data_IF_358984072550
#
_entry.id   IF_358984072550
#
_cell.length_a   1.000
_cell.length_b   1.000
_cell.length_c   1.000
_cell.angle_alpha   90.00
_cell.angle_beta   90.00
_cell.angle_gamma   90.00
#
_symmetry.space_group_name_H-M   'P 1'
#
loop_
_entity.id
_entity.type
_entity.pdbx_description
1 polymer ?
#
# COMPACT_ATOMS: atom_id res chain seq x y z
N UNK A 1 2.43 -8.00 10.33
CA UNK A 1 3.08 -7.27 11.69
C UNK A 1 3.79 -6.32 10.60
N UNK A 2 4.12 -5.15 10.96
CA UNK A 2 5.19 -3.92 10.59
C UNK A 2 6.62 -4.15 10.99
N UNK A 3 7.32 -4.01 9.89
CA UNK A 3 8.84 -4.21 10.33
C UNK A 3 9.89 -2.70 10.20
N UNK A 4 9.44 -1.89 9.38
CA UNK A 4 9.75 -0.26 9.46
C UNK A 4 8.40 0.47 8.84
N UNK A 5 9.21 1.90 8.43
CA UNK A 5 8.11 2.49 7.44
C UNK A 5 9.22 3.90 6.94
N UNK A 6 8.59 4.60 5.91
CA UNK A 6 9.24 5.79 5.51
C UNK A 6 8.28 6.47 4.93
N UNK A 7 8.73 8.14 5.01
CA UNK A 7 8.13 8.90 3.83
C UNK A 7 8.46 8.74 2.28
N UNK A 8 7.99 8.64 1.58
CA UNK A 8 8.24 8.41 0.26
C UNK A 8 7.22 9.56 -0.53
N UNK A 9 7.62 9.71 -1.87
CA UNK A 9 7.40 10.21 -2.71
C UNK A 9 7.15 9.86 -3.85
N UNK A 10 7.26 8.98 -4.24
CA UNK A 10 7.48 7.80 -5.28
C UNK A 10 5.73 7.28 -5.51
N UNK A 11 5.40 6.37 -4.68
CA UNK A 11 4.65 5.29 -4.65
C UNK A 11 3.04 5.58 -4.85
N UNK A 12 2.58 6.65 -4.65
CA UNK A 12 1.54 7.57 -4.71
C UNK A 12 2.04 8.71 -5.53
N UNK A 13 0.81 8.87 -6.69
CA UNK A 13 1.33 10.33 -7.46
C UNK A 13 0.90 11.40 -6.60
N UNK A 14 1.56 12.83 -6.58
CA UNK A 14 1.30 14.04 -5.78
C UNK A 14 0.43 13.93 -4.58
N UNK A 15 1.19 12.62 -3.55
CA UNK A 15 1.17 12.62 -2.18
C UNK A 15 2.29 12.68 -1.42
N UNK A 16 2.57 12.85 -0.57
CA UNK A 16 3.31 12.35 0.69
C UNK A 16 3.30 11.29 1.43
N UNK A 17 3.78 10.38 1.37
CA UNK A 17 3.19 8.45 1.74
C UNK A 17 4.24 8.05 3.15
N UNK A 18 3.40 8.16 3.99
CA UNK A 18 3.82 7.21 5.08
C UNK A 18 3.54 5.65 4.81
N UNK A 19 5.00 5.08 4.37
CA UNK A 19 4.62 3.62 3.43
C UNK A 19 4.96 3.15 4.52
N UNK A 20 3.89 2.19 5.48
CA UNK A 20 4.68 0.82 6.07
C UNK A 20 4.93 -0.79 5.58
N UNK A 21 5.68 -0.98 5.99
CA UNK A 21 6.21 -2.42 5.22
C UNK A 21 5.41 -3.40 6.35
N UNK A 22 4.66 -4.49 5.55
CA UNK A 22 4.22 -5.27 6.21
C UNK A 22 4.56 -6.54 5.72
N UNK A 23 5.55 -7.59 6.89
CA UNK A 23 6.10 -8.55 6.99
C UNK A 23 5.16 -9.92 6.30
N UNK A 24 5.68 -10.76 6.20
CA UNK A 24 4.50 -12.53 5.54
C UNK A 24 4.67 -12.29 4.67
N UNK A 25 4.84 -12.00 3.38
CA UNK A 25 4.77 -11.57 2.24
C UNK A 25 4.42 -13.14 1.78
N UNK A 26 3.35 -13.61 1.21
CA UNK A 26 2.90 -14.83 0.54
C UNK A 26 3.73 -15.22 -0.59
N UNK A 27 3.37 -14.16 -2.12
CA UNK A 27 4.00 -13.90 -3.30
C UNK A 27 5.01 -14.79 -3.63
N UNK A 28 5.96 -14.12 -2.71
CA UNK A 28 7.89 -14.48 -2.27
C UNK A 28 8.54 -14.57 -3.72
N UNK A 29 8.51 -13.51 -4.38
CA UNK A 29 8.60 -13.11 -5.83
C UNK A 29 10.29 -13.22 -6.40
N UNK A 30 10.74 -13.67 -7.34
CA UNK A 30 12.03 -13.96 -7.36
C UNK A 30 12.37 -12.38 -7.49
N UNK A 31 13.65 -12.08 -7.07
CA UNK A 31 14.32 -10.19 -7.55
C UNK A 31 13.22 -9.68 -6.94
N UNK A 32 12.30 -9.61 -6.04
CA UNK A 32 11.70 -8.66 -5.17
C UNK A 32 12.65 -7.36 -4.83
N UNK A 33 12.46 -6.49 -4.87
CA UNK A 33 12.84 -5.49 -3.73
C UNK A 33 13.24 -5.86 -2.07
N UNK A 34 11.82 -6.04 -1.65
CA UNK A 34 11.77 -6.11 -0.73
C UNK A 34 11.97 -7.76 0.16
N UNK A 35 13.03 -8.57 -0.37
CA UNK A 35 13.01 -9.86 0.18
C UNK A 35 12.85 -10.64 1.44
N UNK A 36 13.62 -9.34 2.83
CA UNK A 36 13.62 -9.63 3.96
C UNK A 36 11.79 -9.86 4.32
N UNK A 37 10.63 -9.10 3.70
CA UNK A 37 10.02 -8.82 3.85
C UNK A 37 9.01 -10.22 3.88
N UNK A 38 9.40 -11.26 3.33
CA UNK A 38 8.97 -12.45 2.83
C UNK A 38 8.99 -13.51 4.51
N UNK A 39 9.49 -12.91 5.43
CA UNK A 39 9.48 -13.76 6.57
C UNK A 39 8.77 -12.67 7.78
N UNK A 40 7.98 -13.60 8.08
CA UNK A 40 6.97 -13.09 9.50
C UNK A 40 7.87 -12.72 10.50
N UNK A 41 8.27 -11.01 10.52
CA UNK A 41 8.59 -10.89 11.51
C UNK A 41 8.60 -9.33 12.15
N UNK A 42 8.64 -8.70 12.54
CA UNK A 42 8.58 -7.47 13.73
C UNK A 42 7.37 -7.17 14.02
N UNK A 43 6.92 -6.72 14.77
CA UNK A 43 5.94 -5.68 15.47
C UNK A 43 4.89 -6.17 15.44
N UNK A 44 3.60 -6.22 16.25
CA UNK A 44 1.90 -6.03 15.61
C UNK A 44 1.76 -4.39 15.01
N UNK A 45 1.05 -4.58 14.08
CA UNK A 45 0.34 -2.99 13.62
C UNK A 45 -1.31 -3.23 13.96
N UNK A 46 -1.52 -2.73 15.31
CA UNK A 46 -3.08 -2.36 15.47
C UNK A 46 -2.87 -0.81 15.55
N UNK A 47 -4.03 -0.58 16.06
CA UNK A 47 -4.76 0.62 16.24
C UNK A 47 -4.14 1.66 16.97
N UNK A 48 -3.28 1.04 18.05
CA UNK A 48 -2.52 2.10 19.36
C UNK A 48 -1.14 2.15 18.18
N UNK A 49 -0.31 1.44 18.13
CA UNK A 49 0.65 1.48 16.95
C UNK A 49 0.47 2.60 15.95
N UNK A 50 -0.69 2.18 15.60
CA UNK A 50 -0.86 3.19 13.66
C UNK A 50 -1.50 4.71 14.18
N UNK A 51 -2.22 4.85 15.34
CA UNK A 51 -2.48 6.10 15.82
C UNK A 51 -1.04 6.42 15.91
N UNK A 52 -0.29 6.51 17.24
CA UNK A 52 1.28 6.66 17.59
C UNK A 52 2.26 7.00 15.93
N UNK A 53 1.80 6.35 14.96
CA UNK A 53 3.28 6.47 14.16
C UNK A 53 2.02 8.01 13.19
N UNK A 54 0.57 7.83 13.08
CA UNK A 54 0.24 8.91 12.53
C UNK A 54 0.15 9.77 13.17
N UNK A 55 0.16 10.08 14.02
CA UNK A 55 0.33 11.26 14.94
C UNK A 55 1.78 12.16 14.88
N UNK A 56 2.78 11.11 14.73
CA UNK A 56 3.94 11.77 14.70
C UNK A 56 4.63 12.51 13.51
N UNK A 57 3.26 12.04 12.31
CA UNK A 57 3.74 12.82 10.98
C UNK A 57 2.67 13.44 10.43
N UNK A 58 1.51 14.21 11.72
CA UNK A 58 0.44 14.45 11.57
C UNK A 58 0.16 15.47 10.37
N UNK A 59 1.00 16.41 10.52
CA UNK A 59 0.95 17.48 9.26
C UNK A 59 2.37 17.41 8.02
N UNK A 60 2.74 16.45 8.04
CA UNK A 60 3.66 15.97 7.09
C UNK A 60 3.17 15.16 5.87
N UNK A 61 1.87 14.28 6.18
CA UNK A 61 1.78 12.81 5.16
C UNK A 61 0.35 13.62 4.99
N UNK A 62 0.27 12.97 3.37
CA UNK A 62 -1.16 13.31 2.47
C UNK A 62 -1.84 11.58 2.55
N UNK A 63 -1.07 10.40 2.02
CA UNK A 63 -1.40 9.38 2.32
C UNK A 63 -0.97 8.44 3.33
N UNK A 64 -1.46 7.19 3.74
CA UNK A 64 -0.83 6.30 4.45
C UNK A 64 -0.72 4.72 3.22
N UNK A 65 -0.09 4.45 3.47
CA UNK A 65 0.34 3.22 2.87
C UNK A 65 1.32 1.85 2.86
N UNK A 66 0.08 0.72 2.90
CA UNK A 66 0.33 -0.16 3.83
C UNK A 66 1.04 -1.01 2.21
N UNK A 67 2.18 -1.46 2.71
CA UNK A 67 2.94 -1.91 1.92
C UNK A 67 2.99 -4.11 1.67
N UNK A 68 2.51 -4.41 1.30
CA UNK A 68 2.14 -6.04 1.91
C UNK A 68 1.03 -6.16 2.34
N UNK A 69 0.82 -7.28 3.03
CA UNK A 69 -0.48 -7.79 4.18
C UNK A 69 -1.03 -8.58 3.62
N UNK A 70 -0.65 -9.18 2.22
CA UNK A 70 -1.70 -9.62 1.40
C UNK A 70 -2.14 -10.89 2.38
N UNK A 71 -1.56 -11.46 3.13
CA UNK A 71 -1.56 -12.74 3.94
C UNK A 71 -2.73 -12.34 4.66
N UNK A 72 -3.33 -11.39 4.78
CA UNK A 72 -4.22 -11.03 6.14
C UNK A 72 -5.10 -9.41 5.43
N UNK A 73 -5.78 -9.72 4.23
CA UNK A 73 -6.44 -8.58 3.70
C UNK A 73 -7.51 -8.17 4.48
N UNK A 74 -8.39 -8.82 5.00
CA UNK A 74 -9.39 -8.56 6.09
C UNK A 74 -8.52 -6.84 6.84
N UNK A 75 -7.86 -7.38 7.51
CA UNK A 75 -7.11 -7.18 8.49
C UNK A 75 -6.29 -5.58 8.20
N UNK A 76 -6.28 -5.51 6.88
CA UNK A 76 -5.50 -4.27 6.05
C UNK A 76 -6.52 -3.47 5.91
N UNK A 77 -7.69 -4.07 5.47
CA UNK A 77 -8.98 -2.80 4.86
C UNK A 77 -9.67 -2.83 6.41
N UNK A 78 -9.21 -3.45 7.33
CA UNK A 78 -10.40 -2.79 9.02
C UNK A 78 -9.86 -1.73 9.23
N UNK A 79 -7.70 -1.89 9.29
CA UNK A 79 -7.20 -0.49 9.69
C UNK A 79 -6.83 0.43 8.55
N UNK A 80 -7.20 -0.17 7.53
CA UNK A 80 -7.27 1.49 6.41
C UNK A 80 -8.69 1.79 6.96
N UNK A 81 -9.55 1.17 7.20
CA UNK A 81 -10.83 1.78 7.63
C UNK A 81 -10.49 3.13 8.71
N UNK A 82 -10.02 2.41 9.83
CA UNK A 82 -9.71 2.86 10.63
C UNK A 82 -9.20 3.83 11.00
N UNK A 83 -8.06 4.70 9.87
CA UNK A 83 -7.47 5.75 9.47
C UNK A 83 -8.19 6.56 8.63
N UNK A 84 -9.03 6.11 7.57
CA UNK A 84 -9.74 6.86 7.49
C UNK A 84 -11.06 7.55 8.28
N UNK A 85 -11.74 7.27 8.78
CA UNK A 85 -12.31 7.57 9.78
C UNK A 85 -12.03 8.21 10.78
N UNK A 86 -10.78 7.83 11.48
CA UNK A 86 -9.82 8.54 12.73
C UNK A 86 -9.53 10.42 11.96
N UNK A 87 -9.02 10.00 10.67
CA UNK A 87 -8.96 11.44 9.90
C UNK A 87 -10.01 12.36 9.02
N UNK A 88 -10.61 11.69 9.54
CA UNK A 88 -12.21 12.80 8.84
C UNK A 88 -12.06 12.09 7.48
N UNK A 89 -11.52 11.02 6.47
CA UNK A 89 -11.04 11.08 5.07
C UNK A 89 -9.81 12.00 4.42
N UNK A 90 -9.71 12.84 5.49
CA UNK A 90 -8.46 14.13 4.85
C UNK A 90 -7.06 13.05 4.67
N UNK A 91 -7.02 12.26 5.39
CA UNK A 91 -5.72 11.34 4.65
C UNK A 91 -5.96 10.23 4.09
N UNK A 92 -5.15 10.03 3.19
CA UNK A 92 -5.63 8.87 1.39
C UNK A 92 -4.69 7.88 2.03
N UNK A 93 -6.07 6.74 1.89
CA UNK A 93 -5.57 5.21 2.27
C UNK A 93 -4.75 4.47 0.70
N UNK A 94 -3.62 3.76 0.93
CA UNK A 94 -3.03 2.92 -0.15
C UNK A 94 -2.97 1.87 0.09
N UNK A 95 -2.79 0.73 -0.92
CA UNK A 95 -2.56 -0.36 -0.44
C UNK A 95 -1.36 -1.05 -1.67
N UNK A 96 -0.53 -1.56 -1.12
CA UNK A 96 0.46 -2.06 -2.42
C UNK A 96 0.36 -3.90 -2.00
N UNK A 97 -0.45 -4.57 -3.03
CA UNK A 97 -0.68 -5.77 -2.60
C UNK A 97 0.12 -6.63 -4.10
N UNK A 98 1.03 -7.91 -3.53
CA UNK A 98 1.55 -8.62 -4.84
C UNK A 98 0.27 -9.27 -5.45
N UNK A 99 -1.03 -9.16 -5.11
CA UNK A 99 -2.03 -10.17 -5.87
C UNK A 99 -2.40 -9.25 -7.61
N UNK A 100 -2.60 -10.32 -8.39
CA UNK A 100 -2.61 -10.17 -9.72
C UNK A 100 -3.87 -8.92 -9.61
N UNK A 101 -4.70 -9.62 -9.53
CA UNK A 101 -6.14 -8.84 -9.26
C UNK A 101 -6.58 -7.89 -7.89
N UNK A 102 -7.81 -7.12 -8.00
CA UNK A 102 -7.76 -6.09 -7.37
C UNK A 102 -9.10 -6.86 -6.30
N UNK A 103 -8.40 -6.80 -4.82
CA UNK A 103 -9.70 -6.95 -3.69
C UNK A 103 -10.65 -6.89 -3.29
N UNK A 104 -12.31 -7.63 -3.82
CA UNK A 104 -13.52 -7.25 -3.54
C UNK A 104 -13.48 -6.36 -2.76
N UNK A 105 -12.77 -6.30 -1.61
CA UNK A 105 -12.87 -5.50 -0.29
C UNK A 105 -12.07 -4.15 -0.77
N UNK A 106 -11.31 -4.00 -1.15
CA UNK A 106 -10.52 -2.68 -1.25
C UNK A 106 -11.31 -1.77 -1.56
N UNK A 107 -12.29 -1.89 -2.63
CA UNK A 107 -13.89 -0.62 -2.57
C UNK A 107 -13.91 -0.60 -1.05
N UNK A 108 -14.10 0.95 -1.08
CA UNK A 108 -14.40 1.15 0.34
C UNK A 108 -12.97 1.35 1.56
N UNK A 109 -12.56 0.35 1.34
CA UNK A 109 -11.19 0.51 2.09
C UNK A 109 -9.95 2.06 2.05
N UNK A 110 -9.74 1.70 0.64
CA UNK A 110 -9.12 2.43 -0.07
C UNK A 110 -8.74 3.44 -1.02
N UNK A 111 -8.23 4.63 -1.15
CA UNK A 111 -8.37 5.38 -2.22
C UNK A 111 -7.37 4.87 -3.40
N UNK A 112 -6.00 4.22 -2.83
CA UNK A 112 -5.18 3.40 -3.77
C UNK A 112 -4.78 2.21 -3.81
N UNK A 113 -4.71 1.64 -4.80
CA UNK A 113 -4.14 -0.02 -4.64
C UNK A 113 -3.52 -0.31 -6.32
N UNK A 114 -2.33 -1.00 -5.50
CA UNK A 114 -1.62 -1.12 -6.31
C UNK A 114 -1.57 -2.55 -6.58
N UNK A 115 -1.75 -3.35 -7.62
CA UNK A 115 -1.72 -4.91 -8.02
C UNK A 115 -0.48 -5.46 -8.39
N UNK A 116 -0.32 -6.53 -8.57
CA UNK A 116 0.48 -7.62 -9.18
C UNK A 116 1.83 -7.55 -8.90
N UNK A 117 2.32 -9.02 -8.93
CA UNK A 117 3.55 -9.47 -8.47
C UNK A 117 4.90 -8.36 -8.96
N UNK A 118 5.90 -8.23 -8.39
CA UNK A 118 7.33 -8.16 -8.87
C UNK A 118 7.46 -9.04 -10.04
N UNK A 119 7.70 -8.71 -11.35
CA UNK A 119 8.14 -9.68 -11.85
C UNK A 119 9.58 -9.28 -12.11
N UNK A 120 10.91 -9.51 -11.92
CA UNK A 120 12.01 -8.95 -12.73
C UNK A 120 12.36 -8.82 -14.35
N UNK A 121 12.05 -9.50 -15.16
CA UNK A 121 11.73 -9.11 -16.66
C UNK A 121 11.10 -7.99 -16.60
N UNK A 122 9.73 -7.25 -16.10
CA UNK A 122 9.40 -6.36 -16.28
C UNK A 122 9.43 -5.40 -15.52
N UNK A 123 9.92 -5.12 -14.64
CA UNK A 123 10.40 -3.68 -14.00
C UNK A 123 9.26 -3.54 -13.32
N UNK A 124 9.22 -2.39 -12.32
CA UNK A 124 8.21 -1.96 -11.08
C UNK A 124 7.79 -1.27 -12.13
N UNK A 125 6.63 -0.44 -11.38
CA UNK A 125 5.90 1.00 -12.11
C UNK A 125 6.31 1.84 -12.86
N UNK A 126 7.77 2.35 -12.66
CA UNK A 126 8.15 2.97 -13.59
C UNK A 126 8.30 2.43 -15.04
N UNK A 127 8.45 1.37 -15.61
CA UNK A 127 8.88 0.88 -16.57
C UNK A 127 7.00 0.28 -17.36
N UNK A 128 7.33 0.56 -18.81
CA UNK A 128 6.31 0.68 -19.68
C UNK A 128 5.62 -1.03 -20.01
N UNK A 129 6.82 -1.77 -19.96
CA UNK A 129 6.67 -3.21 -19.26
C UNK A 129 6.18 -3.80 -17.85
N UNK A 130 5.49 -3.25 -17.26
CA UNK A 130 4.99 -3.68 -15.66
C UNK A 130 4.42 -4.46 -16.20
N UNK A 131 3.96 -5.86 -15.36
CA UNK A 131 2.63 -6.21 -14.68
C UNK A 131 1.87 -5.61 -13.97
N UNK A 132 2.91 -4.72 -13.02
CA UNK A 132 1.97 -4.61 -11.91
C UNK A 132 0.65 -2.80 -12.51
N UNK A 133 -0.11 -2.50 -11.87
CA UNK A 133 -1.29 -1.79 -12.20
C UNK A 133 -1.25 -1.17 -10.89
N UNK A 134 -1.69 0.60 -10.60
CA UNK A 134 -1.89 1.28 -9.68
C UNK A 134 -3.28 1.53 -10.10
N UNK A 135 -4.17 1.62 -9.32
CA UNK A 135 -5.26 1.92 -9.40
C UNK A 135 -6.34 3.50 -8.73
N UNK A 136 -6.38 4.01 -8.74
CA UNK A 136 -7.05 5.54 -7.90
C UNK A 136 -8.56 4.88 -8.11
N UNK A 137 -9.71 5.06 -6.39
CA UNK A 137 -11.14 5.06 -6.56
C UNK A 137 -11.14 6.78 -6.50
N UNK A 138 -12.42 6.32 -7.80
CA UNK A 138 -13.10 7.47 -8.36
C UNK A 138 -14.34 7.53 -8.05
N UNK A 139 -15.47 8.19 -8.15
CA UNK A 139 -16.75 8.13 -8.28
C UNK A 139 -17.56 6.51 -8.27
N UNK A 140 -17.28 5.87 -7.02
CA UNK A 140 -17.75 4.11 -6.91
C UNK A 140 -17.00 3.28 -7.84
N UNK A 141 -15.61 3.73 -8.27
CA UNK A 141 -15.04 2.45 -9.18
C UNK A 141 -13.49 3.10 -9.19
N UNK A 142 -12.83 1.56 -9.38
CA UNK A 142 -11.30 2.01 -9.71
C UNK A 142 -11.40 2.18 -10.94
N UNK A 143 -10.21 3.27 -11.14
CA UNK A 143 -9.44 3.91 -12.33
C UNK A 143 -7.97 3.47 -12.32
N UNK A 144 -7.62 2.70 -13.56
CA UNK A 144 -6.09 2.26 -13.60
C UNK A 144 -5.34 4.34 -14.12
N UNK A 145 -4.24 4.24 -13.48
CA UNK A 145 -3.60 5.25 -13.50
C UNK A 145 -2.17 5.08 -13.62
N UNK A 146 -1.67 3.54 -13.93
CA UNK A 146 -0.40 3.25 -13.68
C UNK A 146 0.51 4.18 -14.74
N UNK A 147 0.14 5.09 -15.78
CA UNK A 147 0.31 5.91 -16.46
C UNK A 147 1.10 7.00 -15.62
N UNK A 148 0.21 7.10 -15.03
CA UNK A 148 1.16 8.43 -14.30
C UNK A 148 2.47 8.17 -13.03
N UNK A 149 3.13 6.79 -13.50
CA UNK A 149 3.98 6.10 -12.41
C UNK A 149 4.72 6.18 -13.74
N UNK A 150 5.00 6.24 -15.08
CA UNK A 150 5.85 5.85 -16.12
C UNK A 150 6.01 7.24 -16.72
N UNK A 151 6.81 8.37 -15.82
CA UNK A 151 7.19 9.19 -16.40
C UNK A 151 8.84 9.16 -17.51
#
# INVERSE_FOLDING_TARGET
>A
KYTDYDIVFQEIPNEVTLAVNLSGCPHRCKGCHSPHLQQNKGEELDEEVLSDLLRSYEHSITCFCFMGGDAHADEVCRLASYVRIGWKGKLKTAWYSGNSYLHPMAAGCFDYVKTGPYLEALGGLNKKTTNQRLYKFIGGRFKDITAEMQK
#
